data_IF_745763813050
#
_entry.id   IF_745763813050
#
_cell.length_a   1.000
_cell.length_b   1.000
_cell.length_c   1.000
_cell.angle_alpha   90.00
_cell.angle_beta   90.00
_cell.angle_gamma   90.00
#
_symmetry.space_group_name_H-M   'P 1'
#
loop_
_entity.id
_entity.type
_entity.pdbx_description
1 polymer ?
#
# COMPACT_ATOMS: atom_id res chain seq x y z
N UNK A 1 -8.48 22.68 4.25
CA UNK A 1 -8.30 21.78 5.65
C UNK A 1 -8.85 21.37 6.18
N UNK A 2 -10.00 20.51 5.78
CA UNK A 2 -11.38 19.69 6.27
C UNK A 2 -10.88 18.39 5.42
N UNK A 3 -11.19 17.78 6.57
CA UNK A 3 -11.04 15.86 5.55
C UNK A 3 -12.64 15.21 6.05
N UNK A 4 -12.35 14.10 5.31
CA UNK A 4 -13.51 12.96 5.37
C UNK A 4 -12.98 12.14 5.92
N UNK A 5 -13.29 11.17 7.06
CA UNK A 5 -12.57 9.96 7.17
C UNK A 5 -13.60 9.47 7.20
N UNK A 6 -13.52 8.23 5.91
CA UNK A 6 -14.30 6.94 5.86
C UNK A 6 -14.02 5.94 6.58
N UNK A 7 -15.14 5.13 7.80
CA UNK A 7 -14.56 3.68 8.07
C UNK A 7 -15.35 2.74 7.61
N UNK A 8 -15.30 1.69 7.81
CA UNK A 8 -15.48 0.62 6.91
C UNK A 8 -15.58 -0.17 8.34
N UNK A 9 -16.29 -1.50 8.09
CA UNK A 9 -16.16 -2.55 8.65
C UNK A 9 -15.13 -3.38 8.97
N UNK A 10 -14.20 -3.72 7.77
CA UNK A 10 -13.31 -4.84 7.45
C UNK A 10 -12.41 -3.94 6.59
N UNK A 11 -11.16 -4.60 6.84
CA UNK A 11 -9.91 -4.20 6.35
C UNK A 11 -10.05 -4.53 4.35
N UNK A 12 -10.74 -5.73 4.31
CA UNK A 12 -11.00 -6.40 2.58
C UNK A 12 -12.01 -5.46 2.12
N UNK A 13 -12.45 -4.47 2.82
CA UNK A 13 -13.72 -3.38 2.12
C UNK A 13 -12.90 -2.33 1.50
N UNK A 14 -11.56 -2.32 2.11
CA UNK A 14 -11.00 -0.60 1.93
C UNK A 14 -10.24 -0.30 0.39
N UNK A 15 -10.03 -1.05 -0.10
CA UNK A 15 -9.05 -0.94 -1.24
C UNK A 15 -10.86 -1.29 -2.51
N UNK A 16 -11.33 -2.00 -2.69
CA UNK A 16 -12.69 -1.11 -3.19
C UNK A 16 -13.60 -0.87 -3.47
N UNK A 17 -13.68 0.02 -1.76
CA UNK A 17 -14.39 1.17 -1.90
C UNK A 17 -13.71 2.47 -1.93
N UNK A 18 -12.46 2.33 -1.77
CA UNK A 18 -11.53 3.34 -2.33
C UNK A 18 -11.41 3.79 -3.82
N UNK A 19 -10.93 2.50 -4.14
CA UNK A 19 -11.47 2.83 -6.04
C UNK A 19 -12.52 3.10 -6.70
N UNK A 20 -13.45 2.76 -5.75
CA UNK A 20 -14.85 3.35 -6.59
C UNK A 20 -14.97 4.63 -6.26
N UNK A 21 -14.59 4.93 -4.99
CA UNK A 21 -14.35 6.62 -4.85
C UNK A 21 -13.58 7.50 -5.75
N UNK A 22 -12.59 6.81 -6.02
CA UNK A 22 -11.86 7.31 -6.66
C UNK A 22 -12.32 7.14 -8.59
N UNK A 23 -13.31 6.43 -8.84
CA UNK A 23 -13.68 6.32 -10.33
C UNK A 23 -14.82 7.35 -10.22
N UNK A 24 -15.28 8.04 -9.13
CA UNK A 24 -17.17 8.18 -9.36
C UNK A 24 -16.38 9.61 -9.02
N UNK A 25 -15.84 10.20 -8.17
CA UNK A 25 -15.67 11.48 -7.36
C UNK A 25 -14.36 11.80 -8.31
N UNK A 26 -13.45 11.57 -8.59
CA UNK A 26 -12.48 11.97 -9.26
C UNK A 26 -11.05 12.18 -7.95
N UNK A 27 -11.39 11.50 -6.83
CA UNK A 27 -10.41 12.27 -5.82
C UNK A 27 -9.55 10.90 -5.35
N UNK A 28 -8.79 10.67 -5.46
CA UNK A 28 -7.78 9.78 -5.16
C UNK A 28 -8.04 10.01 -3.51
N UNK A 29 -8.53 8.79 -2.56
CA UNK A 29 -8.43 8.68 -1.45
C UNK A 29 -7.02 8.33 -0.82
N UNK A 30 -6.81 9.05 0.41
CA UNK A 30 -5.48 8.39 1.45
C UNK A 30 -5.96 7.01 2.36
N UNK A 31 -5.12 5.70 2.21
CA UNK A 31 -5.53 4.63 3.05
C UNK A 31 -4.86 4.85 3.99
N UNK A 32 -5.59 4.89 5.26
CA UNK A 32 -4.91 4.75 6.29
C UNK A 32 -4.67 2.81 6.80
N UNK A 33 -3.93 2.32 7.14
CA UNK A 33 -3.66 1.02 7.01
C UNK A 33 -4.11 0.08 8.15
N UNK A 34 -4.33 -1.20 8.65
CA UNK A 34 -4.47 -1.61 9.91
C UNK A 34 -2.86 -2.23 9.99
N UNK A 35 -2.95 -2.99 11.12
CA UNK A 35 -1.33 -4.03 11.47
C UNK A 35 -2.07 -5.06 11.07
N UNK A 36 -1.17 -5.76 10.24
CA UNK A 36 -1.18 -7.14 9.59
C UNK A 36 -0.80 -8.05 10.89
N UNK A 37 0.15 -7.75 11.65
CA UNK A 37 0.93 -8.46 12.76
C UNK A 37 0.62 -8.07 14.07
N UNK A 38 0.97 -8.86 15.35
CA UNK A 38 0.40 -7.98 16.42
C UNK A 38 0.73 -7.54 17.29
N UNK A 39 0.61 -6.18 18.26
CA UNK A 39 0.34 -5.02 18.53
C UNK A 39 1.71 -4.75 19.14
N UNK A 40 2.66 -5.38 19.26
CA UNK A 40 3.46 -5.67 20.03
C UNK A 40 5.26 -5.38 19.71
N UNK A 41 5.12 -5.28 18.32
CA UNK A 41 6.38 -4.97 17.43
C UNK A 41 6.23 -3.99 16.12
N UNK A 42 6.50 -3.32 16.60
CA UNK A 42 6.92 -1.72 15.88
C UNK A 42 8.89 -1.77 15.39
N UNK A 43 8.77 -2.43 14.32
CA UNK A 43 10.24 -1.88 13.91
C UNK A 43 10.09 -1.03 12.97
N UNK A 44 11.24 -0.15 12.74
CA UNK A 44 11.79 0.63 11.52
C UNK A 44 11.09 0.13 10.30
N UNK A 45 11.39 -1.33 9.94
CA UNK A 45 11.47 -2.48 8.56
C UNK A 45 9.73 -1.86 8.35
N UNK A 46 9.09 -2.05 9.26
CA UNK A 46 7.42 -2.27 9.28
C UNK A 46 7.00 -1.21 8.53
N UNK A 47 6.46 -1.81 6.92
CA UNK A 47 5.81 -0.55 6.17
C UNK A 47 4.70 -0.53 6.26
N UNK A 48 3.87 -0.90 6.68
CA UNK A 48 2.50 -0.59 7.48
C UNK A 48 2.70 0.38 8.64
N UNK A 49 3.11 0.01 9.64
CA UNK A 49 3.98 1.03 10.74
C UNK A 49 4.79 2.46 9.87
N UNK A 50 5.11 2.73 9.20
CA UNK A 50 5.67 3.40 8.47
C UNK A 50 4.24 4.38 7.30
N UNK A 51 3.52 3.39 6.97
CA UNK A 51 2.44 4.22 6.12
C UNK A 51 1.36 4.93 7.07
N UNK A 52 0.93 4.21 8.51
CA UNK A 52 0.27 5.03 9.60
C UNK A 52 0.63 6.08 9.79
N UNK A 53 2.26 6.33 9.83
CA UNK A 53 3.22 7.56 10.45
C UNK A 53 2.56 8.58 9.11
N UNK A 54 2.74 8.02 7.79
CA UNK A 54 2.69 8.85 6.42
C UNK A 54 1.26 9.96 6.35
N UNK A 55 0.53 8.91 6.57
CA UNK A 55 -1.28 9.25 6.57
C UNK A 55 -1.16 10.43 8.02
N UNK A 56 -0.77 9.91 9.00
CA UNK A 56 -0.91 11.08 9.71
C UNK A 56 -0.10 12.13 9.66
N UNK A 57 1.13 12.02 9.36
CA UNK A 57 2.00 13.36 9.17
C UNK A 57 0.73 13.76 8.27
N UNK A 58 0.04 13.60 7.06
CA UNK A 58 -0.21 13.65 5.80
C UNK A 58 -1.57 14.66 6.38
N UNK A 59 -2.24 13.82 7.28
CA UNK A 59 -3.67 14.76 7.74
C UNK A 59 -3.29 15.77 9.16
N UNK A 60 -2.10 15.97 9.27
CA UNK A 60 -1.74 17.14 10.36
C UNK A 60 -0.91 18.22 9.43
N UNK A 61 -0.83 18.43 8.21
CA UNK A 61 -0.39 19.21 7.18
C UNK A 61 -1.56 20.25 7.02
N UNK A 62 -0.55 21.42 6.31
CA UNK A 62 -1.19 22.66 5.89
C UNK A 62 -2.56 22.32 5.23
N UNK A 63 -2.44 21.14 4.34
CA UNK A 63 -3.19 21.25 3.21
C UNK A 63 -3.47 19.00 3.43
N UNK A 64 -4.50 19.21 4.29
CA UNK A 64 -4.80 17.44 4.50
C UNK A 64 -5.67 16.67 3.69
N UNK A 65 -5.22 15.54 3.22
CA UNK A 65 -6.03 15.08 2.46
C UNK A 65 -7.45 15.09 2.42
N UNK A 66 -8.26 15.53 1.23
CA UNK A 66 -9.45 15.83 1.55
C UNK A 66 -10.51 14.53 1.93
N UNK A 67 -10.15 12.93 2.02
CA UNK A 67 -10.70 11.94 2.07
C UNK A 67 -9.50 11.00 2.56
N UNK A 68 -9.82 10.47 3.75
CA UNK A 68 -9.51 9.08 4.36
C UNK A 68 -10.12 7.94 4.35
N UNK A 69 -9.60 6.91 3.83
CA UNK A 69 -10.46 5.83 3.72
C UNK A 69 -9.69 4.88 5.39
N UNK A 70 -10.91 3.84 6.06
CA UNK A 70 -9.51 3.25 7.08
C UNK A 70 -11.06 2.24 7.28
N UNK A 71 -10.30 1.09 8.47
CA UNK A 71 -11.39 0.25 9.04
C UNK A 71 -11.43 0.32 10.38
N UNK A 72 -12.92 -0.04 10.85
CA UNK A 72 -12.25 -0.12 12.37
C UNK A 72 -11.33 -0.96 12.78
N UNK A 73 -11.05 -1.74 12.14
CA UNK A 73 -9.83 -2.43 13.54
C UNK A 73 -8.48 -1.17 13.38
N UNK A 74 -8.25 -0.80 12.35
CA UNK A 74 -7.44 0.18 11.83
C UNK A 74 -7.46 1.57 13.13
N UNK A 75 -8.81 2.02 13.32
CA UNK A 75 -9.22 2.83 14.41
C UNK A 75 -8.85 1.89 15.41
N UNK A 76 -8.74 0.69 16.10
CA UNK A 76 -8.58 0.26 17.34
C UNK A 76 -7.42 -0.19 17.64
N UNK A 77 -6.67 0.42 16.65
CA UNK A 77 -5.54 0.11 16.79
C UNK A 77 -4.44 1.61 17.01
N UNK A 78 -3.68 1.98 18.43
CA UNK A 78 -3.13 3.08 18.55
C UNK A 78 -2.38 3.98 17.69
N UNK A 79 -1.97 5.27 17.74
CA UNK A 79 -0.93 5.41 17.01
C UNK A 79 -0.04 6.00 18.07
N UNK A 80 1.07 6.34 18.03
CA UNK A 80 2.33 7.01 18.53
C UNK A 80 1.88 8.46 19.09
N UNK A 81 1.73 8.69 19.97
CA UNK A 81 1.02 10.22 20.76
C UNK A 81 1.94 11.35 20.08
N UNK A 82 1.38 12.32 19.43
CA UNK A 82 1.67 13.92 18.85
C UNK A 82 3.10 14.10 19.49
N UNK A 83 3.47 14.38 21.10
CA UNK A 83 4.44 14.93 21.66
C UNK A 83 5.57 13.71 21.10
N UNK A 84 5.53 12.34 21.35
CA UNK A 84 6.62 11.07 20.55
C UNK A 84 6.94 11.59 19.35
N UNK A 85 5.77 11.97 18.37
CA UNK A 85 6.15 12.19 16.78
C UNK A 85 6.78 13.34 16.51
N UNK A 86 6.37 14.55 17.51
CA UNK A 86 7.18 15.48 17.22
C UNK A 86 8.14 15.58 17.84
N UNK A 87 8.70 14.81 19.03
CA UNK A 87 10.44 14.68 19.26
C UNK A 87 11.18 13.32 18.48
N UNK A 88 10.54 13.24 18.23
CA UNK A 88 11.01 12.26 17.10
C UNK A 88 11.32 12.67 15.60
N UNK A 89 10.73 14.07 15.04
CA UNK A 89 10.75 14.57 13.96
C UNK A 89 12.10 15.49 13.85
N UNK A 90 12.35 15.18 12.88
CA UNK A 90 13.73 16.50 12.13
C UNK A 90 13.60 17.06 10.36
N UNK A 91 13.54 18.13 10.40
CA UNK A 91 13.37 18.67 9.27
C UNK A 91 14.99 19.35 8.73
N UNK A 92 15.22 18.52 7.47
CA UNK A 92 16.52 18.38 6.57
C UNK A 92 16.09 19.76 5.49
N UNK A 93 17.26 20.72 5.84
CA UNK A 93 17.24 22.01 3.88
C UNK A 93 18.62 22.17 3.58
N UNK A 94 18.10 21.98 2.30
CA UNK A 94 19.59 22.19 1.76
C UNK A 94 19.92 24.02 2.03
N UNK A 95 21.25 23.81 2.26
CA UNK A 95 22.08 24.83 2.79
C UNK A 95 22.34 24.90 4.50
N UNK A 96 21.60 23.91 5.37
CA UNK A 96 21.96 24.12 6.52
C UNK A 96 23.02 23.21 7.07
N UNK A 97 23.35 23.82 8.23
CA UNK A 97 24.70 23.02 8.39
C UNK A 97 24.07 21.87 9.80
N UNK A 98 24.56 20.53 9.84
CA UNK A 98 24.13 19.33 10.02
C UNK A 98 25.31 18.65 10.12
N UNK A 99 25.93 17.99 11.59
CA UNK A 99 27.10 16.88 11.45
C UNK A 99 26.37 15.64 11.01
N UNK A 100 27.10 15.31 9.60
CA UNK A 100 26.77 14.01 9.60
C UNK A 100 26.73 12.89 10.70
N UNK A 101 28.02 13.45 11.65
CA UNK A 101 27.94 12.08 12.13
C UNK A 101 27.24 11.73 13.66
N UNK A 102 26.71 12.98 13.73
CA UNK A 102 25.22 12.82 14.78
C UNK A 102 23.85 13.37 14.18
N UNK A 103 24.16 12.92 12.75
CA UNK A 103 22.79 12.65 11.97
C UNK A 103 22.89 10.63 12.02
N UNK A 104 23.96 10.22 12.00
CA UNK A 104 24.44 8.95 12.01
C UNK A 104 24.21 8.37 13.34
N UNK A 105 24.42 8.77 14.45
CA UNK A 105 24.15 8.53 15.60
C UNK A 105 22.59 8.15 16.04
N UNK A 106 22.15 9.16 15.56
CA UNK A 106 20.50 9.45 15.53
C UNK A 106 20.02 8.42 14.91
N UNK A 107 20.51 8.10 13.78
CA UNK A 107 19.64 6.94 13.08
C UNK A 107 19.95 5.53 13.47
N UNK A 108 20.47 5.57 13.87
CA UNK A 108 21.31 3.76 14.76
C UNK A 108 20.36 3.94 16.05
N UNK A 109 20.37 5.17 16.68
CA UNK A 109 19.42 5.15 18.72
C UNK A 109 18.06 4.67 18.02
N UNK A 110 17.68 5.09 16.55
CA UNK A 110 16.29 4.92 16.42
C UNK A 110 15.86 3.69 15.52
N UNK A 111 16.99 2.47 14.91
CA UNK A 111 16.92 1.29 15.10
C UNK A 111 17.29 1.14 13.74
N UNK A 112 17.78 2.51 12.81
CA UNK A 112 17.90 2.27 11.53
C UNK A 112 19.02 0.86 11.23
N UNK A 113 19.20 0.28 10.05
CA UNK A 113 20.27 -0.22 9.63
C UNK A 113 21.78 -0.06 8.81
N UNK A 114 22.71 -0.23 9.11
CA UNK A 114 23.50 0.32 8.40
C UNK A 114 24.20 -0.42 7.48
N UNK A 115 23.59 -0.07 5.75
CA UNK A 115 23.79 -1.39 5.42
C UNK A 115 24.50 -0.67 3.47
N UNK A 116 25.07 -1.59 2.84
CA UNK A 116 26.01 -1.09 1.81
C UNK A 116 25.66 -0.52 0.41
N UNK A 117 24.32 -1.25 0.54
CA UNK A 117 23.07 -0.49 -0.10
C UNK A 117 21.90 -0.75 -0.05
N UNK A 118 20.84 0.29 -0.05
CA UNK A 118 19.38 0.54 0.54
C UNK A 118 18.62 -0.77 -0.68
N UNK A 119 17.64 -1.25 0.35
CA UNK A 119 17.05 -2.38 -0.54
C UNK A 119 15.54 -2.02 0.23
N UNK A 120 14.92 -1.39 1.62
CA UNK A 120 14.19 -1.52 2.25
C UNK A 120 13.32 -0.43 3.29
N UNK A 121 12.80 0.36 3.63
CA UNK A 121 12.50 1.15 4.86
C UNK A 121 13.36 0.84 6.21
N UNK A 122 14.12 1.82 6.51
CA UNK A 122 14.69 1.61 8.21
C UNK A 122 16.61 1.51 7.66
N UNK A 123 16.43 1.03 6.43
CA UNK A 123 18.08 1.23 6.19
C UNK A 123 18.25 2.53 5.96
N UNK A 124 19.89 2.58 6.05
CA UNK A 124 20.86 4.03 5.38
C UNK A 124 22.06 3.15 4.99
N UNK A 125 22.90 3.93 3.87
CA UNK A 125 24.25 3.69 3.63
C UNK A 125 24.77 5.10 3.57
N UNK A 126 26.29 4.80 3.66
CA UNK A 126 27.03 6.13 4.07
C UNK A 126 28.26 5.92 3.00
N UNK A 127 28.73 7.19 2.00
CA UNK A 127 29.74 6.78 1.03
C UNK A 127 30.23 7.79 0.69
N UNK A 128 30.95 8.45 1.28
CA UNK A 128 32.18 9.26 1.46
C UNK A 128 30.50 10.72 2.31
N UNK A 129 30.90 11.88 1.38
CA UNK A 129 29.83 12.94 1.48
C UNK A 129 28.35 12.86 1.40
N UNK A 130 28.34 11.17 1.27
CA UNK A 130 26.88 10.88 0.56
C UNK A 130 25.91 10.49 1.82
N UNK A 131 25.13 10.10 2.40
CA UNK A 131 24.47 9.70 3.21
C UNK A 131 22.60 9.21 2.26
N UNK A 132 22.86 7.74 2.12
CA UNK A 132 21.46 7.71 1.46
C UNK A 132 20.30 6.89 2.85
N UNK A 133 19.03 7.29 3.05
CA UNK A 133 18.37 6.72 3.76
C UNK A 133 16.90 6.43 3.19
N UNK A 134 16.52 5.62 3.94
CA UNK A 134 15.34 5.05 3.36
C UNK A 134 13.80 5.42 4.50
N UNK A 135 13.40 6.37 4.76
CA UNK A 135 12.48 6.51 5.76
C UNK A 135 11.61 5.81 6.02
N UNK A 136 10.69 4.94 6.64
CA UNK A 136 9.76 4.23 6.75
C UNK A 136 8.23 4.99 6.69
N UNK A 137 8.24 6.21 6.71
CA UNK A 137 7.03 7.01 6.48
C UNK A 137 7.27 7.74 4.75
N UNK A 138 8.09 7.14 4.18
CA UNK A 138 8.60 7.96 2.43
C UNK A 138 7.92 6.51 2.05
N UNK A 139 7.72 7.14 0.67
CA UNK A 139 7.65 6.23 -0.31
C UNK A 139 8.33 5.96 -1.30
N UNK A 140 10.08 7.23 -1.35
CA UNK A 140 10.82 6.91 -1.91
C UNK A 140 11.90 6.52 -1.05
N UNK A 141 13.30 6.61 -1.42
CA UNK A 141 14.66 6.93 -0.43
C UNK A 141 14.95 8.51 -0.67
N UNK A 142 15.59 8.91 0.24
CA UNK A 142 16.41 10.10 -0.13
C UNK A 142 18.13 9.87 0.12
N UNK A 143 18.62 10.95 -0.50
CA UNK A 143 19.88 10.84 -0.45
C UNK A 143 19.99 12.73 -0.04
N UNK A 144 21.03 12.31 0.89
CA UNK A 144 21.31 13.48 1.53
C UNK A 144 23.06 13.97 1.43
N UNK A 145 23.18 15.13 0.12
CA UNK A 145 24.83 15.19 -0.22
C UNK A 145 25.27 16.35 0.57
N UNK A 146 26.55 16.03 1.17
CA UNK A 146 27.46 16.79 2.34
C UNK A 146 28.54 17.71 1.58
N UNK A 147 29.07 18.69 1.80
CA UNK A 147 29.47 19.46 1.40
C UNK A 147 30.76 19.57 3.39
N UNK A 148 31.56 19.39 3.90
CA UNK A 148 31.78 19.56 5.23
C UNK A 148 30.49 19.16 6.34
N UNK A 149 30.06 19.62 6.71
CA UNK A 149 28.63 19.88 7.83
C UNK A 149 27.62 20.67 7.23
N UNK A 150 27.80 21.17 5.68
CA UNK A 150 26.42 21.76 5.25
C UNK A 150 25.93 20.78 4.19
N UNK A 151 24.70 20.96 3.98
CA UNK A 151 24.11 20.07 3.49
C UNK A 151 23.66 21.02 1.62
N UNK A 152 24.78 19.91 0.63
CA UNK A 152 24.74 20.73 -0.57
C UNK A 152 23.52 20.37 -1.39
N UNK A 153 23.33 19.13 -1.12
CA UNK A 153 21.78 18.54 -1.92
C UNK A 153 20.78 17.77 -1.16
N UNK A 154 19.69 18.11 -1.45
CA UNK A 154 18.81 16.95 -1.18
C UNK A 154 18.09 16.14 -2.51
N UNK A 155 17.54 14.84 -2.82
CA UNK A 155 16.61 14.35 -4.17
C UNK A 155 16.20 12.97 -3.28
N UNK A 156 15.35 12.51 -4.33
CA UNK A 156 14.57 11.49 -3.80
C UNK A 156 14.79 10.61 -5.19
N UNK A 157 15.57 9.30 -4.86
CA UNK A 157 16.17 8.08 -5.74
C UNK A 157 15.52 6.99 -6.61
N UNK A 158 15.08 6.43 -7.00
CA UNK A 158 14.75 5.13 -7.15
C UNK A 158 15.74 3.96 -6.56
N UNK A 159 15.04 2.84 -5.77
CA UNK A 159 16.34 2.19 -4.84
C UNK A 159 16.89 0.88 -5.74
N UNK A 160 15.90 0.67 -7.12
CA UNK A 160 16.62 -0.24 -7.73
C UNK A 160 17.27 0.11 -9.23
N UNK A 161 16.95 1.21 -9.88
CA UNK A 161 18.20 2.35 -10.92
C UNK A 161 18.72 2.85 -9.62
N UNK A 162 18.81 2.98 -9.01
CA UNK A 162 19.70 4.13 -8.31
C UNK A 162 19.88 5.37 -8.97
N UNK A 163 18.38 5.60 -9.89
CA UNK A 163 18.46 6.84 -10.75
C UNK A 163 17.78 8.18 -10.09
N UNK A 164 18.39 9.33 -10.26
CA UNK A 164 16.92 10.77 -9.15
C UNK A 164 15.64 10.29 -9.67
N UNK A 165 15.06 10.71 -9.05
CA UNK A 165 13.52 11.08 -9.16
C UNK A 165 12.82 12.42 -9.11
N UNK A 166 13.51 13.38 -7.92
CA UNK A 166 13.18 14.37 -8.05
C UNK A 166 14.26 15.15 -7.23
N UNK A 167 14.48 16.72 -6.71
CA UNK A 167 15.18 17.21 -6.53
C UNK A 167 14.45 17.56 -5.05
N UNK A 168 14.75 17.86 -4.04
CA UNK A 168 14.18 18.14 -2.72
C UNK A 168 14.67 19.88 -2.08
N UNK A 169 13.81 20.55 -1.76
CA UNK A 169 14.40 21.62 -1.01
C UNK A 169 14.72 21.76 0.70
N UNK A 170 13.45 20.64 0.94
CA UNK A 170 13.60 20.03 2.10
C UNK A 170 13.63 18.50 2.45
N UNK A 171 13.43 18.04 3.29
CA UNK A 171 13.03 16.51 3.84
C UNK A 171 12.64 16.70 5.10
N UNK A 172 11.43 15.88 5.64
CA UNK A 172 11.28 15.90 7.03
C UNK A 172 11.22 14.28 7.54
N UNK A 173 11.87 14.36 8.47
CA UNK A 173 12.20 12.58 9.13
C UNK A 173 11.62 12.47 10.27
N UNK A 174 10.34 11.71 10.26
CA UNK A 174 9.94 11.40 11.68
C UNK A 174 9.85 9.76 11.94
N UNK A 175 11.11 9.91 12.84
CA UNK A 175 11.61 8.91 13.48
C UNK A 175 11.34 8.28 15.25
N UNK A 176 10.40 7.25 15.07
CA UNK A 176 10.17 7.06 16.77
C UNK A 176 11.39 5.87 17.01
N UNK A 177 11.19 5.77 18.47
CA UNK A 177 12.62 4.93 19.19
C UNK A 177 11.51 3.64 19.02
N UNK A 178 12.74 2.57 18.72
CA UNK A 178 11.92 1.69 18.58
C UNK A 178 11.52 0.78 20.47
N UNK A 179 9.61 0.21 20.45
CA UNK A 179 9.22 -0.08 21.04
C UNK A 179 9.52 -1.42 21.43
N UNK A 180 10.67 -1.95 21.97
CA UNK A 180 11.28 -3.13 22.53
C UNK A 180 12.91 -3.01 21.96
N UNK A 181 13.73 -3.14 23.03
CA UNK A 181 15.17 -3.25 23.11
C UNK A 181 15.98 -4.05 21.83
N UNK A 182 16.42 -3.63 21.15
CA UNK A 182 17.90 -4.40 20.29
C UNK A 182 18.51 -5.18 21.69
N UNK A 183 18.33 -6.46 21.32
CA UNK A 183 18.87 -7.10 22.25
C UNK A 183 20.32 -7.04 21.45
N UNK A 184 21.27 -5.91 22.33
CA UNK A 184 23.01 -6.05 22.11
C UNK A 184 23.46 -7.41 22.17
N UNK A 185 23.69 -7.97 21.24
CA UNK A 185 24.90 -9.47 21.07
C UNK A 185 26.01 -8.45 21.59
N UNK A 186 26.45 -8.16 23.03
CA UNK A 186 27.57 -7.55 23.33
C UNK A 186 28.50 -8.54 23.45
N UNK A 187 29.57 -8.83 22.79
CA UNK A 187 30.94 -9.68 22.88
C UNK A 187 30.96 -10.23 24.60
N UNK A 188 31.01 -9.96 25.58
CA UNK A 188 31.29 -10.43 26.69
C UNK A 188 29.76 -10.64 27.69
N UNK A 189 29.43 -11.94 27.19
CA UNK A 189 28.12 -12.31 28.01
C UNK A 189 27.58 -11.91 29.39
N UNK A 190 27.25 -10.23 29.88
CA UNK A 190 27.06 -10.17 30.85
C UNK A 190 25.35 -9.58 30.69
N UNK A 191 24.65 -10.47 30.91
CA UNK A 191 22.75 -9.77 30.92
C UNK A 191 22.57 -8.79 32.21
N UNK A 192 22.83 -7.71 31.25
CA UNK A 192 22.75 -6.34 32.08
C UNK A 192 20.60 -6.18 31.96
N UNK A 193 20.25 -6.59 32.77
CA UNK A 193 18.24 -6.51 33.12
C UNK A 193 18.32 -4.88 32.68
N UNK A 194 18.09 -4.38 31.10
CA UNK A 194 17.82 -3.10 31.09
C UNK A 194 15.57 -3.41 31.45
N UNK A 195 15.58 -2.71 32.25
CA UNK A 195 14.10 -3.00 32.42
C UNK A 195 13.48 -2.18 31.00
N UNK A 196 12.75 -3.35 30.21
CA UNK A 196 11.71 -2.77 29.41
C UNK A 196 10.89 -2.01 30.39
N UNK A 197 10.76 -0.91 29.49
CA UNK A 197 9.40 -0.16 30.18
C UNK A 197 8.16 -0.64 29.16
N UNK A 198 7.47 -0.78 30.49
CA UNK A 198 6.02 -1.93 30.60
C UNK A 198 5.64 -0.89 28.91
N UNK A 199 5.31 -1.02 27.46
CA UNK A 199 4.40 -0.03 27.10
C UNK A 199 3.11 -0.64 26.73
N UNK A 200 2.40 -1.56 27.83
CA UNK A 200 1.10 -1.99 28.27
C UNK A 200 0.09 -1.17 28.93
N UNK A 201 0.23 0.58 29.00
CA UNK A 201 -1.14 1.31 29.19
C UNK A 201 -1.63 0.89 28.14
N UNK A 202 -3.14 1.23 29.31
CA UNK A 202 -4.23 1.54 28.29
C UNK A 202 -4.12 2.86 27.51
N UNK A 203 -4.50 2.97 25.97
CA UNK A 203 -4.36 4.07 25.04
C UNK A 203 -5.24 5.15 25.80
N UNK A 204 -4.50 6.23 25.30
CA UNK A 204 -5.05 7.49 25.62
C UNK A 204 -6.06 8.56 24.80
N UNK A 205 -6.69 9.70 24.43
CA UNK A 205 -7.38 9.80 23.17
C UNK A 205 -6.17 10.43 22.51
N UNK A 206 -5.04 11.02 22.68
CA UNK A 206 -3.39 11.68 21.68
C UNK A 206 -3.25 10.54 21.40
N UNK A 207 -3.40 8.90 21.67
CA UNK A 207 -3.24 7.75 20.84
C UNK A 207 -4.26 7.02 19.58
N UNK A 208 -4.93 7.83 19.67
CA UNK A 208 -5.96 7.41 18.33
C UNK A 208 -5.90 8.46 17.09
N UNK A 209 -5.81 7.93 15.99
CA UNK A 209 -5.96 8.98 14.80
C UNK A 209 -6.68 9.66 14.54
N UNK A 210 -8.06 9.49 15.36
CA UNK A 210 -8.63 10.40 15.34
C UNK A 210 -8.55 12.14 16.25
N UNK A 211 -7.16 12.11 16.57
CA UNK A 211 -6.65 13.16 17.44
C UNK A 211 -5.43 13.95 16.06
N UNK A 212 -5.58 13.40 15.01
CA UNK A 212 -4.45 13.82 14.12
C UNK A 212 -5.73 14.83 12.85
N UNK A 213 -6.69 14.31 13.25
CA UNK A 213 -7.85 15.22 12.26
C UNK A 213 -8.30 16.51 12.56
N UNK A 214 -8.50 17.59 11.77
CA UNK A 214 -8.53 18.94 11.79
C UNK A 214 -9.73 19.15 12.29
N UNK A 215 -9.83 20.48 12.99
CA UNK A 215 -11.56 20.96 13.58
C UNK A 215 -12.01 21.30 12.03
N UNK A 216 -12.97 20.42 12.46
CA UNK A 216 -14.53 20.66 11.44
C UNK A 216 -14.16 19.84 10.23
N UNK A 217 -13.82 18.53 10.04
CA UNK A 217 -13.73 17.27 9.59
C UNK A 217 -14.83 16.58 9.91
N UNK A 218 -15.31 15.64 8.71
CA UNK A 218 -16.19 14.85 9.31
C UNK A 218 -15.85 13.40 9.38
N UNK A 219 -16.96 12.17 9.64
CA UNK A 219 -16.74 11.17 10.18
C UNK A 219 -17.79 10.10 9.20
N UNK A 220 -17.37 9.56 8.48
CA UNK A 220 -18.40 8.77 7.66
C UNK A 220 -18.37 7.44 8.14
N UNK A 221 -19.32 6.94 8.89
CA UNK A 221 -19.60 5.21 9.33
C UNK A 221 -20.06 4.28 8.72
N UNK A 222 -20.05 3.76 7.97
CA UNK A 222 -20.30 2.35 6.92
C UNK A 222 -21.41 1.33 7.42
N UNK A 223 -22.09 1.24 7.39
CA UNK A 223 -22.69 -0.29 8.18
C UNK A 223 -22.86 -0.54 9.47
N UNK A 224 -23.03 0.65 10.51
CA UNK A 224 -22.59 1.33 11.57
C UNK A 224 -22.94 -0.42 12.85
N UNK A 225 -23.88 -1.47 12.43
CA UNK A 225 -23.95 -2.28 13.14
C UNK A 225 -22.56 -3.59 12.81
N UNK A 226 -22.31 -3.69 11.73
CA UNK A 226 -21.42 -4.43 11.27
C UNK A 226 -20.27 -3.80 11.53
N UNK A 227 -19.96 -2.81 11.64
CA UNK A 227 -18.48 -2.01 12.17
C UNK A 227 -18.42 -2.12 13.41
N UNK A 228 -19.55 -2.24 14.57
CA UNK A 228 -19.58 -2.33 16.10
C UNK A 228 -18.88 -3.96 16.19
N UNK A 229 -19.67 -4.91 15.33
CA UNK A 229 -19.57 -6.50 15.42
C UNK A 229 -17.92 -6.87 14.92
N UNK A 230 -17.64 -6.27 14.13
CA UNK A 230 -15.70 -6.68 13.20
C UNK A 230 -15.25 -6.21 14.34
N UNK A 231 -15.32 -5.17 14.86
CA UNK A 231 -14.45 -4.50 15.97
C UNK A 231 -14.23 -5.42 17.08
N UNK A 232 -15.42 -5.86 17.78
CA UNK A 232 -15.56 -6.63 18.81
C UNK A 232 -15.11 -8.10 17.77
N UNK A 233 -15.49 -8.57 17.17
CA UNK A 233 -14.71 -9.76 16.58
C UNK A 233 -13.35 -10.14 16.25
N UNK A 234 -12.77 -8.64 16.00
CA UNK A 234 -11.11 -8.38 16.26
C UNK A 234 -11.06 -8.74 17.51
N UNK A 235 -11.16 -7.91 18.75
CA UNK A 235 -10.86 -7.94 19.93
C UNK A 235 -10.57 -9.32 20.37
N UNK A 236 -11.89 -9.88 20.42
CA UNK A 236 -11.65 -11.12 20.96
C UNK A 236 -10.95 -12.23 20.32
N UNK A 237 -10.72 -12.35 19.14
CA UNK A 237 -9.92 -12.96 18.56
C UNK A 237 -7.98 -12.78 18.56
N UNK A 238 -7.91 -11.95 19.40
CA UNK A 238 -6.52 -11.69 19.90
C UNK A 238 -6.16 -11.96 21.24
N UNK A 239 -7.25 -12.47 22.27
CA UNK A 239 -7.44 -13.01 23.35
C UNK A 239 -6.67 -12.03 24.62
N UNK A 240 -5.73 -11.03 23.91
CA UNK A 240 -5.61 -9.81 24.97
C UNK A 240 -5.28 -9.20 24.54
N UNK A 241 -6.43 -8.04 24.19
CA UNK A 241 -6.02 -7.07 23.51
C UNK A 241 -5.18 -5.40 24.02
N UNK A 242 -4.13 -5.77 25.19
CA UNK A 242 -3.78 -4.61 25.65
C UNK A 242 -3.40 -3.78 24.67
N UNK A 243 -3.27 -2.74 25.14
CA UNK A 243 -2.69 -1.70 24.75
C UNK A 243 -3.71 -0.86 23.25
N UNK A 244 -4.84 -1.84 22.96
CA UNK A 244 -5.82 -1.34 21.72
C UNK A 244 -6.85 -0.82 22.63
N UNK A 245 -7.62 0.15 21.41
CA UNK A 245 -8.90 0.80 22.19
C UNK A 245 -10.00 0.01 21.84
N UNK A 246 -11.19 0.48 22.84
CA UNK A 246 -12.23 -0.85 22.90
C UNK A 246 -13.43 -0.16 21.52
N UNK A 247 -14.51 -1.11 21.39
CA UNK A 247 -15.38 -0.39 19.94
C UNK A 247 -15.80 1.06 21.05
N UNK A 248 -16.19 0.88 22.13
CA UNK A 248 -17.03 2.05 22.66
C UNK A 248 -15.98 3.04 22.77
N UNK A 249 -14.81 3.02 23.35
CA UNK A 249 -14.05 3.93 23.14
C UNK A 249 -13.79 4.92 22.16
N UNK A 250 -13.44 3.94 21.24
CA UNK A 250 -13.59 4.61 19.54
C UNK A 250 -14.29 5.26 19.06
N UNK A 251 -15.50 4.88 18.93
CA UNK A 251 -17.14 5.32 18.87
C UNK A 251 -17.52 6.63 19.79
N UNK A 252 -17.09 6.26 20.71
CA UNK A 252 -16.99 8.09 21.91
C UNK A 252 -16.42 9.46 21.23
N UNK A 253 -14.91 9.16 21.05
CA UNK A 253 -14.19 9.58 20.06
C UNK A 253 -14.56 9.78 18.55
N UNK A 254 -15.23 9.13 17.60
CA UNK A 254 -16.09 9.57 16.34
C UNK A 254 -17.33 10.60 16.75
N UNK A 255 -17.74 10.22 17.70
CA UNK A 255 -18.97 11.14 18.06
C UNK A 255 -18.33 12.54 18.37
N UNK A 256 -17.17 13.43 18.36
CA UNK A 256 -16.65 14.30 18.98
C UNK A 256 -16.31 14.91 17.44
N UNK A 257 -17.08 14.44 16.40
CA UNK A 257 -17.20 15.05 14.97
C UNK A 257 -18.48 15.32 14.48
N UNK A 258 -18.94 15.69 13.65
CA UNK A 258 -19.79 15.73 12.82
C UNK A 258 -19.98 14.35 12.03
N UNK A 259 -21.32 13.56 12.34
CA UNK A 259 -20.85 12.32 11.99
C UNK A 259 -21.88 11.64 10.86
N UNK A 260 -21.70 10.87 10.15
CA UNK A 260 -22.88 10.53 9.00
C UNK A 260 -22.80 9.17 8.66
N UNK A 261 -23.98 8.24 8.93
CA UNK A 261 -24.22 6.99 8.66
C UNK A 261 -24.60 6.48 7.90
N UNK A 262 -24.14 5.44 7.01
CA UNK A 262 -23.87 4.97 5.37
C UNK A 262 -24.29 3.59 6.05
N UNK A 263 -25.79 3.39 5.81
CA UNK A 263 -26.32 2.04 5.61
C UNK A 263 -27.00 1.61 4.56
N UNK A 264 -27.07 0.41 3.75
CA UNK A 264 -27.65 0.18 2.81
C UNK A 264 -29.15 -0.66 3.27
N UNK A 265 -29.41 -0.71 4.27
CA UNK A 265 -31.03 -0.39 4.95
C UNK A 265 -30.80 0.32 6.09
N UNK A 266 -31.94 1.05 5.37
CA UNK A 266 -32.49 2.84 6.29
C UNK A 266 -32.84 1.53 8.35
N UNK A 267 -32.22 2.56 8.71
CA UNK A 267 -32.46 2.39 10.39
C UNK A 267 -33.48 3.39 10.73
N UNK A 268 -34.43 2.93 11.14
CA UNK A 268 -35.17 4.18 11.67
C UNK A 268 -34.80 4.29 12.79
N UNK A 269 -34.47 5.48 13.19
CA UNK A 269 -33.57 6.54 14.02
C UNK A 269 -34.02 7.80 14.09
N UNK A 270 -33.93 8.32 15.83
CA UNK A 270 -34.30 9.82 15.75
C UNK A 270 -33.67 10.84 15.25
N UNK A 271 -32.69 10.32 14.47
CA UNK A 271 -31.82 11.36 13.44
C UNK A 271 -31.90 12.23 11.97
N UNK A 272 -31.44 12.85 12.02
CA UNK A 272 -32.03 13.56 10.30
C UNK A 272 -31.25 12.40 9.19
N UNK A 273 -32.33 11.59 9.14
CA UNK A 273 -32.29 10.76 7.79
C UNK A 273 -32.32 10.93 6.55
N UNK A 274 -31.56 10.76 5.30
CA UNK A 274 -32.06 10.91 3.91
C UNK A 274 -31.69 9.63 3.01
N UNK A 275 -32.98 9.54 2.48
CA UNK A 275 -32.78 7.67 1.97
C UNK A 275 -32.74 8.18 0.64
N UNK A 276 -31.50 7.89 0.10
CA UNK A 276 -31.22 7.64 -1.54
C UNK A 276 -31.58 7.03 -2.14
N UNK A 277 -32.50 6.95 -3.45
CA UNK A 277 -33.18 5.79 -4.26
C UNK A 277 -32.29 5.28 -5.25
N UNK A 278 -31.55 4.12 -4.40
CA UNK A 278 -30.64 3.02 -4.67
C UNK A 278 -30.68 1.76 -4.75
N UNK A 279 -30.52 1.06 -5.67
CA UNK A 279 -31.16 -0.26 -5.66
C UNK A 279 -29.97 -1.05 -6.10
N UNK A 280 -29.85 -2.54 -5.28
CA UNK A 280 -28.59 -3.26 -5.80
C UNK A 280 -29.25 -3.84 -7.21
N UNK A 281 -28.51 -4.57 -7.89
CA UNK A 281 -28.90 -4.73 -8.85
C UNK A 281 -28.73 -6.53 -8.86
N UNK A 282 -29.61 -7.51 -9.31
CA UNK A 282 -29.29 -9.02 -9.29
C UNK A 282 -27.74 -9.57 -9.86
N UNK A 283 -27.07 -10.81 -9.40
CA UNK A 283 -26.14 -11.22 -9.95
C UNK A 283 -26.77 -11.84 -10.89
N UNK A 284 -25.96 -11.91 -12.64
CA UNK A 284 -25.62 -12.67 -13.43
C UNK A 284 -24.76 -13.94 -13.45
N UNK A 285 -26.23 -15.14 -13.42
CA UNK A 285 -25.78 -16.07 -13.04
C UNK A 285 -25.83 -16.95 -14.52
N UNK A 286 -26.65 -16.47 -15.75
CA UNK A 286 -26.16 -17.16 -16.90
C UNK A 286 -25.41 -17.40 -17.52
N UNK A 287 -24.84 -18.76 -18.38
CA UNK A 287 -23.99 -18.82 -19.16
C UNK A 287 -23.85 -17.45 -20.17
N UNK A 288 -22.52 -17.25 -20.46
CA UNK A 288 -22.12 -15.58 -20.95
C UNK A 288 -22.81 -15.62 -22.34
N UNK A 289 -23.15 -16.73 -23.07
CA UNK A 289 -23.50 -16.14 -24.33
C UNK A 289 -24.97 -15.13 -24.18
N UNK A 290 -25.75 -15.66 -22.77
CA UNK A 290 -27.18 -15.40 -22.50
C UNK A 290 -27.24 -13.84 -21.96
N UNK A 291 -26.39 -13.68 -21.58
CA UNK A 291 -25.81 -11.84 -20.08
C UNK A 291 -26.62 -10.98 -20.84
N UNK A 292 -26.42 -10.49 -22.20
CA UNK A 292 -27.26 -9.32 -22.80
C UNK A 292 -28.54 -9.59 -22.52
N UNK A 293 -29.21 -10.87 -23.02
CA UNK A 293 -30.85 -11.18 -22.51
C UNK A 293 -30.90 -10.81 -21.73
N UNK A 294 -30.12 -11.91 -19.95
CA UNK A 294 -30.57 -11.46 -18.46
C UNK A 294 -30.73 -9.71 -18.20
N UNK A 295 -29.60 -9.18 -18.74
CA UNK A 295 -29.34 -7.95 -18.73
C UNK A 295 -30.75 -6.92 -19.23
N UNK A 296 -31.22 -7.05 -20.19
CA UNK A 296 -32.35 -7.03 -21.14
C UNK A 296 -33.66 -7.24 -20.12
N UNK A 297 -33.86 -8.49 -19.52
CA UNK A 297 -34.87 -8.96 -18.69
C UNK A 297 -34.67 -8.07 -17.20
N UNK A 298 -33.71 -7.52 -16.68
CA UNK A 298 -33.38 -6.77 -15.77
C UNK A 298 -33.45 -5.11 -15.72
N UNK A 299 -33.59 -4.80 -16.75
CA UNK A 299 -33.01 -3.01 -17.06
C UNK A 299 -34.66 -2.44 -17.50
N UNK A 300 -34.93 -1.98 -17.61
CA UNK A 300 -36.15 -1.57 -18.07
C UNK A 300 -36.20 -0.85 -19.08
N UNK A 301 -36.95 -0.43 -20.76
CA UNK A 301 -37.03 0.12 -21.86
C UNK A 301 -36.52 1.32 -21.77
N UNK A 302 -36.75 2.05 -20.58
CA UNK A 302 -36.90 3.58 -20.42
C UNK A 302 -35.95 4.28 -19.11
N UNK A 303 -34.84 2.96 -18.96
CA UNK A 303 -33.53 2.97 -17.84
C UNK A 303 -32.14 3.59 -19.05
N UNK A 304 -31.79 4.41 -18.73
CA UNK A 304 -30.27 4.28 -19.64
C UNK A 304 -29.18 3.69 -19.09
N UNK A 305 -28.52 2.72 -19.21
CA UNK A 305 -27.43 1.69 -18.86
C UNK A 305 -25.66 1.95 -19.01
N UNK A 306 -25.39 2.48 -17.72
CA UNK A 306 -23.57 2.80 -17.82
C UNK A 306 -22.71 1.56 -17.56
N UNK A 307 -22.27 0.47 -19.14
CA UNK A 307 -20.90 -0.20 -18.61
C UNK A 307 -19.82 0.20 -18.36
N UNK A 308 -19.34 -0.01 -17.32
CA UNK A 308 -18.01 0.08 -17.09
C UNK A 308 -17.35 -1.25 -17.16
N UNK A 309 -16.04 -0.94 -18.49
CA UNK A 309 -14.83 -1.53 -18.97
C UNK A 309 -13.51 -1.69 -18.23
N UNK A 310 -13.22 -2.27 -17.74
CA UNK A 310 -11.23 -2.44 -16.50
C UNK A 310 -10.72 -1.73 -17.83
N UNK A 311 -10.96 -2.09 -19.24
CA UNK A 311 -10.11 -1.70 -20.06
C UNK A 311 -10.31 -1.16 -21.48
N UNK A 312 -9.80 -0.66 -21.95
CA UNK A 312 -10.07 -0.14 -23.81
C UNK A 312 -10.59 -1.58 -24.20
N UNK A 313 -9.76 -2.85 -24.45
CA UNK A 313 -10.02 -3.92 -25.05
C UNK A 313 -11.79 -4.76 -24.69
N UNK A 314 -11.53 -4.81 -23.55
CA UNK A 314 -12.91 -5.46 -22.74
C UNK A 314 -14.49 -4.28 -23.41
N UNK A 315 -13.61 -3.14 -23.86
CA UNK A 315 -14.67 -2.53 -23.77
C UNK A 315 -14.74 -2.36 -25.70
N UNK A 316 -14.08 -2.28 -26.15
CA UNK A 316 -14.16 -2.78 -27.31
C UNK A 316 -14.55 -3.93 -28.05
N UNK A 317 -14.79 -4.68 -26.98
CA UNK A 317 -15.18 -6.89 -27.53
C UNK A 317 -16.65 -6.76 -26.80
N UNK A 318 -17.16 -5.64 -25.50
CA UNK A 318 -18.32 -5.95 -25.34
C UNK A 318 -19.24 -4.98 -26.91
N UNK A 319 -18.61 -3.61 -26.82
CA UNK A 319 -18.92 -3.22 -27.98
C UNK A 319 -19.36 -3.44 -29.27
N UNK A 320 -19.06 -4.51 -29.68
CA UNK A 320 -18.82 -5.64 -30.82
C UNK A 320 -20.17 -6.64 -30.51
N UNK A 321 -20.02 -6.93 -29.30
CA UNK A 321 -21.07 -7.69 -28.87
C UNK A 321 -22.78 -7.10 -29.11
N UNK A 322 -22.72 -6.27 -28.49
CA UNK A 322 -23.78 -5.32 -28.43
C UNK A 322 -24.49 -5.01 -29.97
N UNK A 323 -23.31 -4.84 -30.55
CA UNK A 323 -23.36 -4.44 -32.25
C UNK A 323 -24.13 -5.71 -32.84
N UNK A 324 -23.64 -6.93 -32.79
CA UNK A 324 -24.23 -7.93 -33.38
C UNK A 324 -25.15 -8.63 -32.30
N UNK A 325 -25.46 -8.17 -31.48
CA UNK A 325 -26.58 -8.70 -30.50
C UNK A 325 -28.43 -7.85 -31.53
N UNK A 326 -29.03 -8.21 -31.45
CA UNK A 326 -30.41 -7.76 -32.02
C UNK A 326 -31.19 -7.49 -30.32
N UNK A 327 -30.75 -7.47 -29.27
CA UNK A 327 -31.57 -7.74 -28.00
C UNK A 327 -31.25 -6.14 -27.78
N UNK A 328 -32.21 -5.40 -27.66
CA UNK A 328 -32.82 -4.32 -26.88
C UNK A 328 -32.43 -4.10 -25.52
N UNK A 329 -31.52 -3.19 -24.87
CA UNK A 329 -31.10 -3.03 -23.61
C UNK A 329 -31.61 -1.37 -23.32
N UNK A 330 -32.69 -1.70 -22.22
CA UNK A 330 -32.83 -0.29 -21.95
C UNK A 330 -33.38 0.68 -22.87
N UNK A 331 -33.41 2.21 -22.95
CA UNK A 331 -33.21 3.58 -23.55
C UNK A 331 -32.26 3.64 -24.34
N UNK A 332 -30.61 3.57 -23.89
CA UNK A 332 -29.35 3.83 -24.21
C UNK A 332 -28.59 3.13 -23.10
N UNK A 333 -26.97 2.83 -24.17
CA UNK A 333 -26.24 1.93 -23.69
C UNK A 333 -24.69 2.46 -23.96
N UNK A 334 -24.48 2.67 -22.63
CA UNK A 334 -23.08 3.53 -22.72
C UNK A 334 -21.80 2.96 -22.21
N UNK A 335 -20.53 2.76 -22.90
CA UNK A 335 -19.34 2.12 -22.23
C UNK A 335 -18.53 2.94 -22.02
N UNK A 336 -17.75 3.14 -21.10
CA UNK A 336 -16.54 3.72 -20.12
C UNK A 336 -15.51 2.82 -19.92
N UNK A 337 -13.96 3.20 -19.81
CA UNK A 337 -13.54 2.80 -19.16
C UNK A 337 -13.30 2.89 -17.52
N UNK A 338 -13.54 2.21 -16.86
CA UNK A 338 -13.50 2.42 -15.38
C UNK A 338 -13.48 0.98 -14.24
N UNK A 339 -13.80 1.18 -13.53
CA UNK A 339 -14.14 0.02 -12.69
C UNK A 339 -15.05 0.29 -11.60
N UNK A 340 -15.91 -1.03 -11.54
CA UNK A 340 -16.96 -0.28 -10.50
C UNK A 340 -17.07 -1.74 -9.57
N UNK A 341 -16.70 -1.96 -8.25
CA UNK A 341 -17.25 -3.43 -7.62
C UNK A 341 -18.29 -4.28 -7.57
N UNK A 342 -19.43 -3.18 -7.51
CA UNK A 342 -20.80 -3.75 -7.64
C UNK A 342 -21.85 -2.90 -8.19
N UNK A 343 -22.31 -3.32 -9.07
CA UNK A 343 -23.33 -2.92 -10.32
C UNK A 343 -24.86 -2.32 -8.96
N UNK A 344 -25.03 -0.65 -9.28
CA UNK A 344 -26.56 -0.47 -8.70
C UNK A 344 -27.02 -0.05 -9.47
N UNK A 345 -28.47 0.38 -9.21
CA UNK A 345 -29.86 1.32 -10.03
C UNK A 345 -29.77 2.79 -9.33
N UNK A 346 -29.73 3.94 -9.73
CA UNK A 346 -29.85 5.19 -9.49
C UNK A 346 -31.51 5.38 -10.06
N UNK A 347 -32.38 5.01 -9.07
CA UNK A 347 -34.29 5.07 -9.27
C UNK A 347 -34.54 6.49 -9.66
N UNK A 348 -33.94 7.18 -9.58
CA UNK A 348 -34.62 9.11 -9.97
C UNK A 348 -33.93 9.26 -10.92
N UNK A 349 -32.77 8.88 -11.48
CA UNK A 349 -31.95 9.41 -12.45
C UNK A 349 -31.93 8.15 -13.58
N UNK A 350 -33.16 7.25 -13.34
CA UNK A 350 -33.19 5.85 -14.08
C UNK A 350 -31.76 5.78 -15.30
N UNK A 351 -31.17 5.30 -14.21
CA UNK A 351 -29.73 4.70 -14.62
C UNK A 351 -29.10 3.46 -13.91
N UNK A 352 -28.84 2.70 -14.28
CA UNK A 352 -28.42 1.22 -14.13
C UNK A 352 -26.71 1.43 -14.27
N UNK A 353 -26.36 1.50 -13.94
CA UNK A 353 -24.15 0.74 -13.53
C UNK A 353 -24.24 -0.49 -13.21
N UNK A 354 -22.90 -0.86 -14.09
CA UNK A 354 -23.01 -2.23 -14.15
C UNK A 354 -21.11 -1.84 -14.74
N UNK A 355 -20.69 -3.29 -14.65
CA UNK A 355 -19.34 -3.65 -14.46
C UNK A 355 -19.28 -4.68 -15.69
N UNK A 356 -18.33 -4.67 -16.63
CA UNK A 356 -18.07 -6.03 -17.02
C UNK A 356 -17.60 -7.28 -16.36
N UNK A 357 -17.22 -7.23 -15.42
CA UNK A 357 -17.01 -8.54 -14.31
C UNK A 357 -17.88 -8.92 -13.86
N UNK A 358 -19.38 -8.26 -13.33
CA UNK A 358 -20.22 -8.59 -12.91
C UNK A 358 -21.34 -9.15 -14.16
N UNK A 359 -21.13 -8.92 -15.61
CA UNK A 359 -21.62 -9.53 -16.64
C UNK A 359 -21.12 -10.62 -17.13
N UNK A 360 -19.75 -10.91 -16.59
CA UNK A 360 -19.19 -11.93 -17.16
C UNK A 360 -18.85 -12.63 -16.41
N UNK A 361 -19.26 -12.82 -15.24
CA UNK A 361 -19.03 -13.49 -13.91
C UNK A 361 -17.32 -13.62 -13.74
N UNK A 362 -16.56 -12.57 -13.90
CA UNK A 362 -15.26 -12.77 -13.82
C UNK A 362 -15.08 -12.54 -12.40
N UNK A 363 -14.72 -13.59 -11.47
CA UNK A 363 -13.55 -12.96 -10.21
C UNK A 363 -12.31 -12.15 -10.65
N UNK A 364 -13.04 -10.89 -9.92
CA UNK A 364 -11.91 -10.31 -10.57
C UNK A 364 -10.51 -10.36 -9.33
N UNK A 365 -9.52 -10.55 -9.72
CA UNK A 365 -8.50 -11.05 -9.15
C UNK A 365 -8.16 -9.50 -8.75
N UNK A 366 -7.68 -9.58 -7.15
CA UNK A 366 -7.17 -8.36 -6.57
C UNK A 366 -5.75 -8.06 -7.37
N UNK A 367 -5.75 -6.77 -8.28
CA UNK A 367 -4.62 -6.40 -8.28
C UNK A 367 -4.61 -5.37 -7.13
N UNK A 368 -3.79 -5.62 -6.40
CA UNK A 368 -3.60 -4.68 -5.16
C UNK A 368 -2.74 -3.31 -6.09
N UNK A 369 -3.43 -2.19 -6.01
CA UNK A 369 -2.59 -0.95 -6.42
C UNK A 369 -1.78 -0.35 -5.34
N UNK A 370 -1.33 -1.27 -4.74
CA UNK A 370 -0.10 -0.94 -3.78
C UNK A 370 0.97 -1.21 -4.66
N UNK A 371 1.53 0.41 -5.36
CA UNK A 371 2.86 0.05 -6.23
C UNK A 371 3.62 -0.91 -6.50
N UNK A 372 3.04 -1.44 -7.69
CA UNK A 372 4.03 -2.44 -7.99
C UNK A 372 5.70 -2.36 -7.78
N UNK A 373 5.98 -2.97 -6.58
CA UNK A 373 6.82 -3.69 -6.49
C UNK A 373 6.57 -4.58 -7.41
N UNK A 374 7.17 -4.61 -8.57
CA UNK A 374 7.76 -5.72 -9.66
C UNK A 374 8.47 -6.37 -9.14
N UNK A 375 6.79 -7.14 -7.97
CA UNK A 375 7.19 -8.53 -7.67
C UNK A 375 8.09 -9.87 -8.70
N UNK A 376 9.45 -9.94 -7.82
CA UNK A 376 10.30 -10.77 -7.97
C UNK A 376 9.54 -12.35 -8.21
N UNK A 377 9.03 -11.95 -9.75
CA UNK A 377 8.48 -13.30 -10.36
C UNK A 377 8.63 -13.10 -11.83
N UNK A 378 10.08 -14.13 -12.11
CA UNK A 378 10.91 -13.34 -13.22
C UNK A 378 11.64 -12.53 -13.32
N UNK A 379 12.57 -12.33 -12.65
CA UNK A 379 13.46 -11.12 -12.94
C UNK A 379 14.96 -12.21 -13.82
N UNK A 380 14.54 -11.12 -14.86
CA UNK A 380 16.01 -11.85 -16.14
C UNK A 380 16.88 -11.32 -14.84
N UNK A 381 18.04 -11.97 -14.43
CA UNK A 381 19.10 -11.64 -13.86
C UNK A 381 19.88 -10.77 -14.59
N UNK A 382 19.40 -9.43 -14.32
CA UNK A 382 20.49 -8.02 -15.46
C UNK A 382 22.15 -8.44 -14.84
N UNK A 383 22.32 -9.07 -14.02
CA UNK A 383 23.68 -8.99 -13.51
C UNK A 383 24.70 -10.69 -13.24
N UNK A 384 25.79 -10.95 -14.09
CA UNK A 384 26.00 -12.15 -13.44
C UNK A 384 27.02 -12.40 -12.17
N UNK A 385 26.99 -11.14 -11.63
CA UNK A 385 27.16 -11.03 -10.53
C UNK A 385 26.69 -11.79 -9.52
N UNK A 386 25.14 -11.86 -9.66
CA UNK A 386 23.82 -12.55 -8.85
C UNK A 386 23.88 -13.78 -8.51
N UNK A 387 24.30 -14.59 -9.49
CA UNK A 387 24.16 -15.91 -9.89
C UNK A 387 25.30 -16.68 -8.72
N UNK A 388 24.55 -17.73 -8.17
CA UNK A 388 25.40 -18.70 -6.87
C UNK A 388 25.01 -20.04 -7.63
N UNK A 389 26.56 -20.78 -7.09
CA UNK A 389 26.32 -22.00 -7.68
C UNK A 389 25.36 -22.84 -7.55
N UNK A 390 24.80 -23.71 -8.50
CA UNK A 390 23.83 -24.23 -8.70
C UNK A 390 21.89 -23.25 -9.04
N UNK A 391 22.54 -22.11 -8.76
CA UNK A 391 21.14 -21.49 -9.36
C UNK A 391 21.01 -22.09 -10.95
N UNK A 392 19.94 -22.28 -10.97
CA UNK A 392 18.64 -22.25 -12.89
C UNK A 392 18.96 -21.25 -13.58
N UNK A 393 19.74 -21.23 -14.73
CA UNK A 393 19.92 -20.49 -15.91
C UNK A 393 19.15 -21.05 -17.03
N UNK A 394 18.36 -19.66 -17.56
CA UNK A 394 18.30 -20.04 -19.51
C UNK A 394 19.30 -19.94 -20.37
N UNK A 395 19.76 -20.31 -20.82
CA UNK A 395 20.29 -20.58 -22.23
C UNK A 395 19.32 -19.93 -23.39
N UNK A 396 19.60 -19.04 -24.14
CA UNK A 396 18.56 -19.08 -25.31
C UNK A 396 18.26 -20.64 -26.23
N UNK A 397 19.60 -20.95 -26.42
CA UNK A 397 19.60 -21.56 -27.85
C UNK A 397 20.15 -23.21 -26.97
N UNK A 398 20.25 -23.65 -25.37
CA UNK A 398 20.02 -25.01 -25.10
C UNK A 398 18.94 -25.07 -23.81
N UNK A 399 18.75 -23.83 -23.62
CA UNK A 399 17.43 -24.21 -22.31
C UNK A 399 17.95 -24.08 -21.34
N UNK A 400 17.11 -24.90 -19.99
CA UNK A 400 17.51 -24.71 -18.87
C UNK A 400 18.70 -25.41 -18.28
N UNK A 401 19.91 -24.86 -17.73
CA UNK A 401 21.17 -24.87 -16.92
C UNK A 401 21.04 -24.86 -15.76
N UNK A 402 21.97 -25.46 -15.00
CA UNK A 402 22.35 -25.42 -13.27
C UNK A 402 23.66 -24.33 -13.95
N UNK A 403 23.87 -23.29 -13.43
CA UNK A 403 25.53 -22.60 -13.12
C UNK A 403 26.24 -23.28 -12.03
N UNK A 404 27.22 -23.50 -12.61
CA UNK A 404 28.81 -24.24 -12.11
C UNK A 404 29.53 -23.43 -11.38
N UNK A 405 29.45 -21.82 -11.64
CA UNK A 405 30.54 -20.84 -11.52
C UNK A 405 31.15 -20.78 -12.60
N UNK A 406 32.23 -19.49 -12.17
CA UNK A 406 33.15 -19.07 -13.17
C UNK A 406 34.76 -20.28 -13.81
N UNK A 407 34.97 -20.39 -14.68
CA UNK A 407 36.20 -20.74 -15.29
C UNK A 407 37.03 -19.67 -16.11
N UNK A 408 38.27 -19.97 -15.71
CA UNK A 408 39.24 -19.36 -16.98
C UNK A 408 39.27 -20.51 -17.94
N UNK A 409 38.99 -20.48 -19.51
CA UNK A 409 39.73 -21.03 -20.01
C UNK A 409 40.83 -20.57 -21.45
N UNK A 410 41.82 -21.13 -22.00
CA UNK A 410 42.77 -20.80 -22.46
C UNK A 410 41.91 -20.74 -23.77
N UNK A 411 41.86 -19.70 -24.84
CA UNK A 411 41.59 -19.78 -26.89
C UNK A 411 42.00 -18.28 -27.15
N UNK A 412 42.64 -19.06 -28.34
CA UNK A 412 43.09 -17.76 -29.36
C UNK A 412 44.44 -17.52 -28.57
N UNK A 413 45.22 -17.59 -27.24
CA UNK A 413 46.34 -17.34 -27.04
C UNK A 413 45.79 -16.30 -25.99
N UNK A 414 44.76 -16.22 -25.93
CA UNK A 414 44.30 -15.51 -24.59
C UNK A 414 43.23 -16.50 -23.17
N UNK A 415 43.79 -15.68 -22.31
CA UNK A 415 42.33 -16.28 -21.16
C UNK A 415 41.46 -15.27 -21.19
N UNK A 416 40.70 -16.20 -21.11
CA UNK A 416 38.94 -15.70 -20.97
C UNK A 416 38.05 -16.28 -20.27
N UNK A 417 37.28 -15.36 -19.33
CA UNK A 417 36.47 -16.18 -18.35
C UNK A 417 35.24 -16.97 -19.01
N UNK A 418 34.54 -17.58 -18.37
CA UNK A 418 33.23 -18.30 -19.19
C UNK A 418 32.40 -18.60 -17.72
N UNK A 419 31.54 -18.45 -18.07
CA UNK A 419 30.30 -19.38 -17.02
C UNK A 419 30.65 -20.98 -17.84
N UNK A 420 30.32 -21.74 -16.72
CA UNK A 420 30.06 -22.75 -16.10
C UNK A 420 28.33 -23.35 -16.28
N UNK A 421 28.04 -23.96 -17.45
CA UNK A 421 26.44 -24.19 -17.22
C UNK A 421 26.43 -25.93 -17.41
N UNK A 422 25.60 -26.78 -16.42
CA UNK A 422 25.64 -28.45 -16.52
C UNK A 422 24.36 -28.04 -17.05
N UNK A 423 24.16 -28.91 -18.41
CA UNK A 423 22.69 -29.48 -18.80
C UNK A 423 22.33 -31.25 -18.48
N UNK A 424 21.22 -31.07 -18.69
CA UNK A 424 20.67 -32.46 -18.25
C UNK A 424 21.65 -33.52 -19.03
N UNK A 425 21.75 -34.96 -18.62
CA UNK A 425 22.98 -35.73 -18.65
C UNK A 425 24.46 -35.55 -18.77
N UNK A 426 24.46 -34.53 -17.60
CA UNK A 426 26.34 -34.13 -17.54
C UNK A 426 26.92 -33.30 -18.43
N UNK A 427 26.04 -33.10 -19.41
CA UNK A 427 26.99 -31.73 -20.59
C UNK A 427 27.40 -30.47 -20.03
N UNK A 428 28.25 -30.17 -20.07
CA UNK A 428 29.15 -28.87 -19.90
C UNK A 428 29.28 -27.71 -20.78
N UNK A 429 28.09 -26.69 -21.02
CA UNK A 429 28.10 -25.56 -22.18
C UNK A 429 29.61 -24.38 -20.95
N UNK A 430 30.14 -23.99 -21.59
CA UNK A 430 30.68 -23.14 -21.62
C UNK A 430 30.62 -21.25 -22.27
N UNK A 431 30.07 -20.61 -21.88
CA UNK A 431 30.05 -19.07 -22.11
C UNK A 431 30.51 -17.80 -21.74
N UNK A 432 30.97 -17.25 -22.88
CA UNK A 432 31.87 -16.49 -22.43
C UNK A 432 31.60 -15.19 -22.43
N UNK A 433 31.88 -14.48 -21.27
CA UNK A 433 31.66 -13.12 -20.27
C UNK A 433 31.28 -12.56 -21.22
N UNK A 434 31.71 -12.03 -22.21
CA UNK A 434 31.14 -10.95 -23.31
C UNK A 434 29.63 -11.30 -23.70
N UNK A 435 29.60 -12.82 -24.22
CA UNK A 435 28.27 -13.34 -24.53
C UNK A 435 27.22 -13.45 -23.79
N UNK A 436 26.85 -13.17 -22.95
CA UNK A 436 26.15 -13.27 -21.30
C UNK A 436 24.41 -12.68 -21.74
N UNK A 437 24.64 -11.48 -22.31
CA UNK A 437 23.55 -10.44 -23.17
C UNK A 437 22.93 -11.33 -23.75
N UNK A 438 23.23 -12.55 -24.69
CA UNK A 438 22.36 -13.62 -25.71
C UNK A 438 21.91 -14.72 -24.33
#
# INVERSE_FOLDING_TARGET
GQSLLIILPTIQEVDDFALDVANFSGITPTIFPAWESLPQEHNVNDVVFGARLRVIRDMESNDPPPLVITSVTALLQPVPPREERNAGTRTIKVGEELDPDALLDWLIERGFDRVPALEAPGEFSVHGGIVDLFPPDALDPVRIEFFGDEIESLRTFDVESQRKIDDLDEVTLTLLTPSGGRAEEGENGRQGKRETKKTGGQPTTDNSILASLARGSWVGLVELPQLMESGKSYLERLGQPAGLFTVEQTMAACAKFPTVTLASLGVDTGEATCRLQVESIERFTGPRHEVLHELAGVVARDERVLLSCHNEAEKNRLAELLSESEVRIGEEVQLCVGRVHRGFRLVAERLVVLSDHELFGRTELRRTTRRKKKSAETRVIDSFLELRENDLVVHLSHGIGRYRGMKKLEADDQMQEHLAIEFHGGVMVYVPVSLIHL
#
